data_IF_547045337084
#
_entry.id   IF_547045337084
#
_cell.length_a   1.000
_cell.length_b   1.000
_cell.length_c   1.000
_cell.angle_alpha   90.00
_cell.angle_beta   90.00
_cell.angle_gamma   90.00
#
_symmetry.space_group_name_H-M   'P 1'
#
loop_
_entity.id
_entity.type
_entity.pdbx_description
1 polymer ?
#
# COMPACT_ATOMS: atom_id res chain seq x y z
N UNK A 1 -12.61 -15.54 14.91
CA UNK A 1 -12.07 -15.20 14.62
C UNK A 1 -10.86 -14.06 13.39
N UNK A 2 -10.79 -12.95 13.35
CA UNK A 2 -10.36 -12.74 12.22
C UNK A 2 -9.38 -12.96 11.77
N UNK A 3 -9.30 -12.87 10.13
CA UNK A 3 -7.70 -13.01 9.38
C UNK A 3 -6.66 -12.50 10.29
N UNK A 4 -6.65 -11.27 10.50
CA UNK A 4 -5.78 -10.39 10.82
C UNK A 4 -5.79 -10.55 12.01
N UNK A 5 -6.48 -10.93 13.29
CA UNK A 5 -6.00 -11.39 14.51
C UNK A 5 -5.34 -12.98 14.81
N UNK A 6 -5.66 -13.83 13.37
CA UNK A 6 -4.62 -14.70 13.36
C UNK A 6 -3.48 -14.20 12.91
N UNK A 7 -3.09 -13.70 12.20
CA UNK A 7 -1.72 -13.02 11.67
C UNK A 7 -1.27 -12.23 12.51
N UNK A 8 -1.69 -11.78 13.31
CA UNK A 8 -0.94 -11.05 15.01
C UNK A 8 -0.62 -11.80 15.81
N UNK A 9 -1.72 -13.00 15.93
CA UNK A 9 -1.38 -14.23 16.72
C UNK A 9 0.22 -15.30 16.16
N UNK A 10 0.18 -15.15 14.98
CA UNK A 10 1.07 -15.66 14.25
C UNK A 10 2.68 -15.37 13.89
N UNK A 11 2.16 -13.80 14.23
CA UNK A 11 3.45 -13.08 14.61
C UNK A 11 4.53 -12.86 15.53
N UNK A 12 3.86 -13.30 16.77
CA UNK A 12 4.03 -13.57 17.88
C UNK A 12 4.89 -14.77 18.36
N UNK A 13 3.86 -15.72 18.05
CA UNK A 13 3.89 -17.33 17.91
C UNK A 13 5.52 -17.69 17.08
N UNK A 14 5.36 -17.39 16.00
CA UNK A 14 6.94 -17.54 15.16
C UNK A 14 7.92 -17.26 16.11
N UNK A 15 7.94 -15.54 16.21
CA UNK A 15 8.90 -14.93 17.51
C UNK A 15 9.32 -16.17 18.52
N UNK A 16 8.66 -16.62 19.10
CA UNK A 16 8.65 -16.95 20.50
C UNK A 16 9.08 -15.69 21.56
N UNK A 17 8.43 -16.14 22.82
CA UNK A 17 8.80 -14.73 24.20
C UNK A 17 10.26 -14.02 24.32
N UNK A 18 11.44 -14.95 24.01
CA UNK A 18 12.60 -14.29 23.75
C UNK A 18 12.87 -12.99 22.72
N UNK A 19 11.97 -13.68 21.58
CA UNK A 19 12.21 -12.66 20.47
C UNK A 19 11.48 -11.71 20.53
N UNK A 20 10.11 -11.88 21.29
CA UNK A 20 9.28 -10.53 21.33
C UNK A 20 9.59 -9.64 22.59
N UNK A 21 10.33 -9.90 23.67
CA UNK A 21 11.21 -9.09 24.12
C UNK A 21 12.10 -8.33 23.81
N UNK A 22 13.19 -8.61 23.05
CA UNK A 22 14.07 -8.23 22.17
C UNK A 22 13.80 -7.19 21.00
N UNK A 23 12.14 -7.64 20.34
CA UNK A 23 11.60 -6.34 19.41
C UNK A 23 10.76 -5.47 20.48
N UNK A 24 10.31 -5.53 21.68
CA UNK A 24 9.85 -4.60 22.52
C UNK A 24 10.63 -3.53 23.11
N UNK A 25 12.16 -4.53 23.70
CA UNK A 25 13.04 -3.05 23.65
C UNK A 25 13.35 -2.43 22.39
N UNK A 26 13.51 -2.71 21.73
CA UNK A 26 13.74 -2.04 20.52
C UNK A 26 13.22 -1.29 20.00
N UNK A 27 11.47 -1.34 19.84
CA UNK A 27 10.88 -0.72 19.78
C UNK A 27 10.71 0.48 21.32
N UNK A 28 11.21 0.57 21.91
CA UNK A 28 11.21 1.43 23.35
C UNK A 28 12.37 2.26 23.39
N UNK A 29 13.76 2.03 22.54
CA UNK A 29 14.51 2.27 22.30
C UNK A 29 14.18 3.32 20.91
N UNK A 30 13.31 3.31 19.98
CA UNK A 30 13.12 3.98 18.84
C UNK A 30 12.35 5.26 19.00
N UNK A 31 11.25 5.20 20.35
CA UNK A 31 10.07 5.96 20.80
C UNK A 31 11.32 7.14 21.47
N UNK A 32 12.05 6.62 21.99
CA UNK A 32 12.82 7.23 23.36
C UNK A 32 13.46 8.58 22.32
N UNK A 33 14.08 7.97 21.86
CA UNK A 33 14.93 8.70 20.38
C UNK A 33 14.15 9.67 19.83
N UNK A 34 13.07 9.14 19.04
CA UNK A 34 12.32 10.14 18.36
C UNK A 34 11.33 11.16 19.22
N UNK A 35 11.11 10.97 20.59
CA UNK A 35 11.05 12.28 21.71
C UNK A 35 12.40 13.10 22.28
N UNK A 36 13.23 12.75 21.78
CA UNK A 36 14.58 13.34 22.20
C UNK A 36 14.79 14.28 20.93
N UNK A 37 14.39 14.07 19.68
CA UNK A 37 14.70 14.68 18.52
C UNK A 37 14.06 16.02 18.88
N UNK A 38 14.88 17.14 18.33
CA UNK A 38 14.08 18.41 18.00
C UNK A 38 13.05 18.25 16.95
N UNK A 39 11.87 18.69 17.71
CA UNK A 39 10.78 19.00 16.43
C UNK A 39 10.98 20.15 15.40
N UNK A 40 11.58 19.56 14.40
CA UNK A 40 11.51 20.18 12.78
C UNK A 40 10.05 19.74 12.93
N UNK A 41 8.83 20.86 12.82
CA UNK A 41 7.78 21.12 12.52
C UNK A 41 7.15 20.36 11.15
N UNK A 42 6.55 19.27 11.31
CA UNK A 42 6.03 18.33 10.27
C UNK A 42 4.76 19.17 10.39
N UNK A 43 4.30 20.30 9.60
CA UNK A 43 2.88 20.65 9.40
C UNK A 43 2.46 19.79 8.35
N UNK A 44 2.07 18.56 9.00
CA UNK A 44 0.43 17.92 8.42
C UNK A 44 -0.33 18.67 8.30
N UNK A 45 -0.50 19.39 6.68
CA UNK A 45 -1.91 20.51 6.65
C UNK A 45 -2.87 19.16 6.46
N UNK A 46 -3.69 18.80 7.39
CA UNK A 46 -5.10 18.45 7.19
C UNK A 46 -6.09 19.19 7.73
N UNK A 47 -6.34 20.71 7.10
CA UNK A 47 -7.91 21.58 7.11
C UNK A 47 -8.90 21.01 7.68
N UNK A 48 -9.36 21.62 8.85
CA UNK A 48 -10.96 21.40 9.08
C UNK A 48 -11.65 22.90 8.29
N UNK A 49 -12.58 22.28 7.55
CA UNK A 49 -13.36 23.70 7.32
C UNK A 49 -14.26 24.50 8.87
N UNK A 50 -14.14 25.15 9.35
CA UNK A 50 -14.62 26.10 10.57
C UNK A 50 -14.53 27.22 10.30
N UNK A 51 -15.40 28.27 10.35
CA UNK A 51 -15.40 29.81 9.71
C UNK A 51 -14.89 30.78 10.94
N UNK A 52 -13.77 31.79 10.55
CA UNK A 52 -13.64 32.90 11.31
C UNK A 52 -12.36 33.13 11.88
N UNK A 53 -11.49 34.43 11.79
CA UNK A 53 -10.61 35.06 12.37
C UNK A 53 -9.00 34.83 11.87
N UNK A 54 -8.54 35.84 11.13
CA UNK A 54 -7.16 36.35 11.50
C UNK A 54 -6.49 35.61 11.58
N UNK A 55 -5.09 35.62 10.48
CA UNK A 55 -3.86 35.27 10.00
C UNK A 55 -3.13 35.69 10.83
N UNK A 56 -1.99 34.90 11.14
CA UNK A 56 -0.67 35.80 10.55
C UNK A 56 0.46 34.50 9.63
N UNK A 57 0.93 35.35 8.97
CA UNK A 57 2.36 35.13 8.06
C UNK A 57 2.61 33.58 7.13
N UNK A 58 1.89 33.37 6.19
CA UNK A 58 2.70 32.13 5.40
C UNK A 58 3.27 32.40 4.52
N UNK A 59 4.14 31.34 4.89
CA UNK A 59 5.84 31.12 4.38
C UNK A 59 5.69 30.98 2.56
N UNK A 60 6.66 31.27 1.94
CA UNK A 60 6.35 31.40 0.29
C UNK A 60 6.36 29.40 0.19
N UNK A 61 6.00 29.73 -1.65
CA UNK A 61 5.87 29.00 -1.77
C UNK A 61 7.38 27.78 -2.42
N UNK A 62 8.25 28.72 -2.25
CA UNK A 62 10.16 28.36 -2.83
C UNK A 62 10.15 27.73 -1.54
N UNK A 63 10.10 28.19 -0.48
CA UNK A 63 10.75 27.87 0.60
C UNK A 63 10.21 26.55 1.38
N UNK A 64 8.43 26.15 0.87
CA UNK A 64 8.33 25.19 1.14
C UNK A 64 8.67 23.80 -0.55
N UNK A 65 9.01 24.22 -1.51
CA UNK A 65 9.46 23.19 -2.70
C UNK A 65 10.92 22.88 -2.12
N UNK A 66 11.67 23.75 -1.62
CA UNK A 66 13.47 23.47 -0.88
C UNK A 66 13.50 22.58 0.12
N UNK A 67 12.63 22.85 1.24
CA UNK A 67 12.22 21.76 2.23
C UNK A 67 12.15 20.27 1.57
N UNK A 68 11.17 20.53 0.52
CA UNK A 68 10.58 18.81 0.02
C UNK A 68 11.79 18.15 -0.84
N UNK A 69 12.49 19.07 -1.82
CA UNK A 69 14.09 18.74 -2.29
C UNK A 69 15.03 18.17 -1.05
N UNK A 70 15.15 18.76 0.00
CA UNK A 70 15.93 18.45 1.23
C UNK A 70 15.43 17.14 1.76
N UNK A 71 14.36 16.89 2.20
CA UNK A 71 13.69 15.72 2.62
C UNK A 71 14.34 14.57 1.40
N UNK A 72 13.72 14.69 0.28
CA UNK A 72 13.69 13.45 -0.66
C UNK A 72 15.08 13.37 -0.88
N UNK A 73 16.31 14.25 -0.75
CA UNK A 73 17.79 13.89 -0.84
C UNK A 73 18.07 13.22 0.32
N UNK A 74 17.88 13.58 1.97
CA UNK A 74 17.82 12.80 2.70
C UNK A 74 17.30 11.45 2.44
N UNK A 75 16.15 10.92 2.12
CA UNK A 75 15.64 10.18 2.07
C UNK A 75 16.45 8.88 0.94
N UNK A 76 17.07 9.70 0.26
CA UNK A 76 18.24 8.83 -1.11
C UNK A 76 19.11 8.31 -0.25
N UNK A 77 19.98 8.90 0.42
CA UNK A 77 20.96 8.36 1.59
C UNK A 77 20.58 7.53 2.13
N UNK A 78 19.47 7.23 3.21
CA UNK A 78 19.27 6.03 4.18
C UNK A 78 18.84 5.55 3.37
N UNK A 79 18.36 5.37 1.99
CA UNK A 79 18.05 4.04 0.67
C UNK A 79 19.13 3.42 0.28
N UNK A 80 20.53 4.42 -0.23
CA UNK A 80 21.81 3.47 -0.32
C UNK A 80 22.57 2.78 0.90
N UNK A 81 22.29 3.65 1.86
CA UNK A 81 23.13 2.98 3.17
C UNK A 81 22.12 1.43 3.13
N UNK A 82 21.36 1.68 3.40
CA UNK A 82 20.09 -0.30 3.78
C UNK A 82 20.16 -0.94 2.42
N UNK A 83 20.62 -0.30 0.96
CA UNK A 83 20.91 -1.54 0.06
C UNK A 83 22.21 -1.83 0.31
N UNK A 84 23.76 -0.56 0.39
CA UNK A 84 24.58 -1.32 0.74
C UNK A 84 24.84 -2.57 1.49
N UNK A 85 24.47 -2.03 2.84
CA UNK A 85 24.43 -3.36 3.75
C UNK A 85 23.39 -4.91 3.32
N UNK A 86 22.62 -4.58 2.71
CA UNK A 86 21.85 -5.90 2.15
C UNK A 86 23.05 -6.42 1.39
N UNK A 87 23.86 -5.84 0.23
CA UNK A 87 24.72 -6.41 -0.75
C UNK A 87 26.07 -7.03 -0.26
N UNK A 88 26.07 -6.26 1.29
CA UNK A 88 27.57 -7.03 1.91
C UNK A 88 27.24 -8.48 2.42
N UNK A 89 25.85 -8.48 2.39
CA UNK A 89 25.32 -9.94 3.33
C UNK A 89 24.88 -10.98 2.47
N UNK A 90 24.98 -10.69 1.07
CA UNK A 90 24.66 -12.07 -0.02
C UNK A 90 25.73 -12.69 -0.38
N UNK A 91 27.23 -12.33 -0.11
CA UNK A 91 28.34 -12.51 -0.83
C UNK A 91 29.03 -13.67 0.16
N UNK A 92 28.17 -14.03 1.30
CA UNK A 92 29.02 -15.20 2.26
C UNK A 92 28.00 -16.15 2.34
N UNK A 93 28.58 -17.11 1.14
CA UNK A 93 27.67 -18.30 1.38
C UNK A 93 28.54 -19.26 2.53
N UNK A 94 27.74 -19.89 3.23
CA UNK A 94 27.89 -20.92 3.97
C UNK A 94 27.85 -22.01 3.92
N UNK A 95 28.39 -23.17 3.49
CA UNK A 95 28.06 -24.35 3.44
C UNK A 95 28.00 -25.05 4.81
N UNK A 96 27.26 -26.79 4.54
CA UNK A 96 26.33 -26.99 6.25
C UNK A 96 27.55 -27.71 7.00
N UNK A 97 28.12 -27.11 8.02
CA UNK A 97 28.80 -27.77 9.12
C UNK A 97 27.72 -27.98 10.19
N UNK A 98 27.81 -29.66 10.84
CA UNK A 98 27.31 -30.19 11.98
C UNK A 98 27.80 -29.55 13.67
N UNK A 99 27.27 -29.13 14.40
CA UNK A 99 27.70 -28.73 15.67
C UNK A 99 27.49 -27.98 16.49
N UNK A 100 26.90 -27.81 17.32
CA UNK A 100 26.49 -27.51 18.81
C UNK A 100 26.22 -25.84 19.14
N UNK A 101 24.88 -25.27 19.48
CA UNK A 101 24.43 -24.47 20.22
C UNK A 101 25.97 -23.18 20.53
N UNK A 102 25.52 -22.10 20.87
CA UNK A 102 25.97 -20.86 21.14
C UNK A 102 25.92 -19.12 20.46
N UNK A 103 24.85 -18.36 21.17
CA UNK A 103 24.85 -17.03 20.27
C UNK A 103 25.03 -16.54 19.08
N UNK A 104 24.01 -17.10 17.77
CA UNK A 104 23.88 -15.91 16.90
C UNK A 104 23.02 -15.35 17.42
N UNK A 105 23.45 -13.82 17.62
CA UNK A 105 23.11 -12.57 17.52
C UNK A 105 21.59 -12.29 16.96
N UNK A 106 20.74 -13.04 16.70
CA UNK A 106 19.34 -13.62 15.73
C UNK A 106 19.16 -12.24 15.88
N UNK A 107 19.16 -11.35 14.63
CA UNK A 107 18.67 -10.20 14.82
C UNK A 107 17.50 -10.07 13.99
N UNK A 108 16.67 -9.72 14.84
CA UNK A 108 15.10 -9.88 14.83
C UNK A 108 14.80 -8.68 13.80
N UNK A 109 13.60 -8.60 13.13
CA UNK A 109 13.14 -8.29 11.83
C UNK A 109 12.23 -7.12 12.33
N UNK A 110 12.68 -5.59 12.28
CA UNK A 110 11.96 -4.39 12.75
C UNK A 110 10.97 -4.10 11.63
N UNK A 111 11.28 -4.27 10.51
CA UNK A 111 10.87 -4.23 9.20
C UNK A 111 9.09 -3.83 9.88
N UNK A 112 8.44 -4.87 9.82
CA UNK A 112 6.57 -4.48 10.01
C UNK A 112 6.57 -3.46 11.11
N UNK A 113 7.51 -3.47 12.23
CA UNK A 113 6.86 -2.64 13.27
C UNK A 113 7.65 -0.76 13.30
N UNK A 114 7.94 -1.19 11.96
CA UNK A 114 8.22 0.88 11.39
C UNK A 114 7.20 0.87 10.49
N UNK A 115 5.70 0.18 10.15
CA UNK A 115 4.91 0.77 9.47
C UNK A 115 3.60 1.56 10.24
N UNK A 116 2.91 1.89 10.38
CA UNK A 116 1.87 3.12 10.34
C UNK A 116 0.71 2.29 10.87
N UNK A 117 0.12 2.56 12.07
CA UNK A 117 -0.80 2.49 13.15
C UNK A 117 -2.44 3.10 13.45
N UNK A 118 -2.01 4.50 12.47
CA UNK A 118 -2.76 5.49 12.70
C UNK A 118 -2.94 5.52 14.14
N UNK A 119 -2.28 5.26 15.03
CA UNK A 119 -2.45 5.89 16.61
C UNK A 119 -3.50 7.06 16.86
N UNK A 120 -3.28 8.04 16.00
CA UNK A 120 -3.46 9.65 16.48
C UNK A 120 -5.03 9.42 15.76
N UNK A 121 -5.43 8.49 14.99
CA UNK A 121 -7.02 8.85 14.51
C UNK A 121 -7.81 7.90 14.49
N UNK A 122 -7.59 6.46 15.47
CA UNK A 122 -8.43 6.03 16.21
C UNK A 122 -9.54 6.25 17.41
N UNK A 123 -10.35 5.62 17.19
CA UNK A 123 -11.75 6.23 18.54
C UNK A 123 -11.41 5.76 19.63
N UNK A 124 -11.54 5.89 20.79
CA UNK A 124 -11.35 5.44 21.85
C UNK A 124 -12.52 3.52 21.87
N UNK A 125 -13.38 3.68 21.32
CA UNK A 125 -13.93 2.21 20.90
C UNK A 125 -13.11 1.45 19.76
N UNK A 126 -12.35 1.95 19.05
CA UNK A 126 -11.61 1.39 17.69
C UNK A 126 -10.21 0.79 19.39
N UNK A 127 -9.69 1.42 20.07
CA UNK A 127 -8.70 1.39 20.77
C UNK A 127 -9.15 -0.11 21.36
N UNK A 128 -10.14 0.16 21.99
CA UNK A 128 -10.98 -0.81 23.66
C UNK A 128 -11.40 -2.09 22.84
N UNK A 129 -11.60 -2.34 21.59
CA UNK A 129 -11.92 -3.22 21.04
C UNK A 129 -10.77 -3.95 20.80
N UNK A 130 -9.54 -3.70 20.23
CA UNK A 130 -7.92 -4.33 19.53
C UNK A 130 -7.45 -4.56 21.45
N UNK A 131 -7.81 -4.10 21.99
CA UNK A 131 -6.85 -4.37 23.50
C UNK A 131 -7.62 -5.54 24.34
N UNK A 132 -9.08 -5.66 24.08
CA UNK A 132 -9.96 -6.51 24.59
C UNK A 132 -9.87 -8.07 23.50
N UNK A 133 -9.09 -8.04 22.28
CA UNK A 133 -8.64 -9.05 21.60
C UNK A 133 -7.53 -9.75 21.69
N UNK A 134 -6.26 -8.26 22.38
CA UNK A 134 -5.05 -8.76 22.50
C UNK A 134 -5.29 -9.14 23.68
N UNK A 135 -5.99 -9.33 24.81
CA UNK A 135 -6.16 -9.79 26.33
C UNK A 135 -6.91 -11.36 26.12
N UNK A 136 -7.60 -11.28 25.04
CA UNK A 136 -7.96 -12.66 24.29
C UNK A 136 -6.81 -13.53 24.28
N UNK A 137 -6.11 -13.01 23.00
CA UNK A 137 -5.73 -13.65 22.34
C UNK A 137 -3.75 -14.16 23.66
N UNK A 138 -3.75 -12.89 24.56
CA UNK A 138 -2.85 -13.23 25.61
C UNK A 138 -2.97 -14.96 26.27
N UNK A 139 -4.92 -14.58 26.48
CA UNK A 139 -5.28 -15.85 27.32
C UNK A 139 -4.90 -17.34 26.34
N UNK A 140 -5.52 -17.07 24.82
CA UNK A 140 -4.91 -18.29 24.22
C UNK A 140 -2.92 -18.52 24.17
N UNK A 141 -2.47 -17.73 24.39
CA UNK A 141 -1.16 -17.93 24.75
C UNK A 141 -0.79 -18.77 25.52
N UNK A 142 -1.22 -18.10 26.73
CA UNK A 142 -1.43 -18.66 28.22
C UNK A 142 -1.64 -20.46 28.21
N UNK A 143 -2.75 -20.61 27.68
CA UNK A 143 -3.45 -21.98 27.34
C UNK A 143 -2.87 -23.14 26.57
N UNK A 144 -1.80 -22.41 25.73
CA UNK A 144 -1.23 -23.11 24.74
C UNK A 144 -0.08 -23.66 25.26
N UNK A 145 0.68 -23.38 26.02
CA UNK A 145 2.11 -23.41 27.21
C UNK A 145 2.79 -22.89 26.32
N UNK A 146 2.42 -20.87 25.51
CA UNK A 146 3.71 -20.50 24.82
C UNK A 146 4.66 -19.93 25.96
N UNK A 147 4.10 -19.91 27.29
CA UNK A 147 5.21 -18.82 28.48
C UNK A 147 5.37 -20.53 29.09
N UNK A 148 7.01 -20.42 29.88
CA UNK A 148 6.79 -21.28 30.95
C UNK A 148 6.22 -21.42 32.06
N UNK A 149 6.01 -20.15 32.51
CA UNK A 149 5.36 -20.13 33.80
C UNK A 149 4.15 -19.37 33.54
N UNK A 150 3.03 -19.42 32.66
CA UNK A 150 1.74 -18.39 32.70
C UNK A 150 1.41 -18.06 33.85
N UNK A 151 0.95 -16.92 34.09
CA UNK A 151 0.41 -16.23 35.18
C UNK A 151 -1.36 -16.83 35.31
N UNK A 152 -1.45 -17.29 36.52
CA UNK A 152 -3.18 -17.52 36.63
C UNK A 152 -4.42 -16.55 36.23
N UNK A 153 -5.22 -16.79 35.61
CA UNK A 153 -6.38 -16.35 35.56
C UNK A 153 -6.57 -14.77 36.32
N UNK A 154 -6.80 -15.48 37.54
CA UNK A 154 -7.65 -14.17 38.24
C UNK A 154 -6.19 -13.60 39.35
N UNK A 155 -5.10 -13.42 38.62
CA UNK A 155 -3.93 -12.47 38.56
C UNK A 155 -3.76 -11.84 37.45
N UNK A 156 -2.72 -10.42 37.83
CA UNK A 156 -2.14 -9.38 36.60
C UNK A 156 -1.39 -10.03 36.28
N UNK A 157 -1.43 -10.22 35.17
CA UNK A 157 0.00 -10.75 33.94
C UNK A 157 1.13 -10.32 34.17
N UNK A 158 2.30 -11.20 34.34
CA UNK A 158 3.47 -10.75 34.33
C UNK A 158 4.40 -9.85 33.49
N UNK A 159 5.23 -9.30 33.77
CA UNK A 159 5.87 -8.67 32.92
C UNK A 159 6.02 -8.67 31.50
N UNK A 160 6.92 -9.76 31.45
CA UNK A 160 6.73 -11.05 29.89
C UNK A 160 5.54 -11.22 29.14
N UNK A 161 4.49 -11.18 29.87
CA UNK A 161 3.48 -11.52 29.49
C UNK A 161 2.38 -10.27 28.83
N UNK A 162 2.89 -9.30 29.78
CA UNK A 162 2.48 -8.16 29.68
C UNK A 162 3.17 -7.32 28.15
N UNK A 163 4.70 -7.41 27.64
CA UNK A 163 4.90 -7.39 27.07
C UNK A 163 4.31 -7.79 26.05
N UNK A 164 4.16 -8.87 25.88
CA UNK A 164 3.34 -9.91 24.66
C UNK A 164 2.16 -9.31 24.12
N UNK A 165 1.32 -8.86 25.23
CA UNK A 165 0.30 -8.86 24.84
C UNK A 165 0.20 -7.16 24.60
N UNK A 166 0.84 -6.14 24.51
CA UNK A 166 1.71 -4.82 23.85
C UNK A 166 2.15 -5.38 22.43
N UNK A 167 2.80 -6.26 22.32
CA UNK A 167 3.22 -6.58 20.72
C UNK A 167 1.53 -7.04 20.17
N UNK A 168 0.90 -8.26 20.61
CA UNK A 168 -0.40 -7.99 20.34
C UNK A 168 -1.00 -6.82 20.01
N UNK A 169 -1.57 -6.62 20.81
CA UNK A 169 -2.13 -4.98 20.17
C UNK A 169 -1.58 -4.21 19.40
N UNK A 170 -0.64 -4.10 19.09
CA UNK A 170 0.50 -3.34 18.69
C UNK A 170 0.17 -3.87 16.76
N UNK A 171 0.41 -5.57 16.90
CA UNK A 171 -0.16 -6.16 15.62
C UNK A 171 -1.05 -5.90 15.18
N UNK A 172 -1.76 -5.91 16.22
CA UNK A 172 -3.75 -5.77 15.33
C UNK A 172 -4.11 -4.54 15.14
N UNK A 173 -3.60 -3.48 16.15
CA UNK A 173 -3.32 -2.24 15.50
C UNK A 173 -2.56 -1.32 14.18
N UNK A 174 -1.39 -2.72 13.45
CA UNK A 174 -0.68 -2.53 12.31
C UNK A 174 -0.93 -3.23 10.89
N UNK A 175 -1.69 -4.29 11.40
CA UNK A 175 -2.04 -5.63 10.81
C UNK A 175 -3.43 -4.54 9.43
N UNK A 176 -4.21 -3.72 10.09
CA UNK A 176 -5.25 -3.44 9.71
C UNK A 176 -5.14 -2.38 8.33
N UNK A 177 -3.97 -2.00 8.63
CA UNK A 177 -3.45 -0.81 7.14
C UNK A 177 -2.55 -1.03 6.40
N UNK A 178 -1.90 -2.22 6.80
CA UNK A 178 -0.74 -2.89 5.93
C UNK A 178 -0.53 -4.21 5.58
N UNK A 179 -1.59 -4.66 6.13
CA UNK A 179 -1.95 -6.48 5.29
C UNK A 179 -2.29 -6.46 4.21
N UNK A 180 -1.61 -7.16 3.35
CA UNK A 180 -2.20 -7.01 1.51
C UNK A 180 -3.10 -8.51 1.81
N UNK A 181 -4.22 -8.83 1.53
CA UNK A 181 -4.68 -10.01 0.41
C UNK A 181 -3.82 -10.21 -0.92
N UNK A 182 -3.15 -11.86 -0.86
CA UNK A 182 -2.69 -12.35 -1.72
C UNK A 182 -4.01 -13.70 -2.39
N UNK A 183 -3.74 -13.95 -3.99
CA UNK A 183 -4.57 -14.77 -4.48
C UNK A 183 -4.05 -15.64 -5.63
N UNK A 184 -4.03 -16.69 -5.33
CA UNK A 184 -3.67 -18.03 -6.82
C UNK A 184 -4.83 -17.73 -7.78
N UNK A 185 -4.13 -17.29 -9.05
CA UNK A 185 -4.70 -17.45 -9.97
C UNK A 185 -4.81 -18.82 -10.82
N UNK A 186 -5.94 -19.46 -10.86
CA UNK A 186 -6.38 -20.76 -11.32
C UNK A 186 -7.22 -20.90 -12.25
N UNK A 187 -6.15 -21.48 -13.47
CA UNK A 187 -6.96 -22.01 -14.95
C UNK A 187 -8.44 -22.81 -14.49
N UNK A 188 -9.03 -22.47 -15.60
CA UNK A 188 -10.47 -23.22 -15.80
C UNK A 188 -10.60 -23.53 -17.19
N UNK A 189 -11.00 -24.37 -17.56
CA UNK A 189 -11.63 -24.38 -19.27
C UNK A 189 -12.52 -23.68 -19.55
N UNK A 190 -13.73 -23.45 -18.65
CA UNK A 190 -15.24 -22.22 -18.77
C UNK A 190 -15.05 -21.23 -19.72
N UNK A 191 -13.74 -20.72 -20.15
CA UNK A 191 -13.77 -19.52 -20.79
C UNK A 191 -13.02 -19.33 -21.75
N UNK A 192 -12.98 -18.88 -23.11
CA UNK A 192 -11.71 -18.96 -23.95
C UNK A 192 -10.60 -17.52 -23.89
N UNK A 193 -11.15 -16.61 -22.39
CA UNK A 193 -9.82 -15.29 -22.30
C UNK A 193 -9.52 -15.68 -21.17
N UNK A 194 -10.88 -16.05 -20.25
CA UNK A 194 -10.65 -16.15 -19.20
C UNK A 194 -10.95 -17.39 -18.15
N UNK A 195 -10.30 -18.27 -18.97
CA UNK A 195 -10.38 -19.27 -18.09
C UNK A 195 -9.31 -19.17 -17.02
N UNK A 196 -9.29 -18.37 -16.34
CA UNK A 196 -8.30 -18.33 -14.84
C UNK A 196 -9.05 -17.14 -13.86
N UNK A 197 -9.70 -17.93 -12.71
CA UNK A 197 -10.04 -17.18 -11.36
C UNK A 197 -8.90 -16.78 -10.21
N UNK A 198 -9.23 -15.71 -9.60
CA UNK A 198 -7.91 -15.25 -8.22
C UNK A 198 -8.89 -16.09 -7.39
N UNK A 199 -7.95 -16.97 -6.70
CA UNK A 199 -8.71 -17.62 -5.31
C UNK A 199 -8.27 -17.34 -4.00
N UNK A 200 -8.51 -16.50 -3.26
CA UNK A 200 -7.95 -16.09 -1.90
C UNK A 200 -7.73 -16.93 -1.36
N UNK A 201 -6.12 -16.80 -0.85
CA UNK A 201 -5.33 -17.55 0.07
C UNK A 201 -4.66 -17.12 1.38
N UNK A 202 -5.39 -15.68 1.49
CA UNK A 202 -4.97 -15.40 2.42
C UNK A 202 -4.29 -14.11 2.52
N UNK A 203 -3.70 -13.66 3.82
CA UNK A 203 -2.95 -12.56 4.38
C UNK A 203 -1.69 -12.37 4.27
N UNK A 204 -0.42 -11.50 3.65
CA UNK A 204 0.68 -10.98 4.43
C UNK A 204 1.09 -9.77 4.41
N UNK A 205 2.19 -9.27 5.08
CA UNK A 205 2.41 -8.09 5.77
C UNK A 205 3.63 -8.08 4.53
N UNK A 206 4.26 -7.06 3.72
CA UNK A 206 5.12 -6.82 2.49
C UNK A 206 5.79 -4.92 2.69
N UNK A 207 6.78 -5.24 4.01
CA UNK A 207 6.90 -3.94 4.47
C UNK A 207 7.15 -3.11 3.60
N UNK A 208 7.90 -2.87 2.53
CA UNK A 208 8.56 -2.32 1.59
C UNK A 208 7.36 -1.83 0.95
N UNK A 209 6.22 -2.63 0.38
CA UNK A 209 5.09 -2.28 -0.34
C UNK A 209 3.87 -1.71 0.46
N UNK A 210 3.60 -1.85 1.60
CA UNK A 210 3.17 -1.26 2.53
C UNK A 210 3.33 0.37 2.54
N UNK A 211 4.50 0.89 2.45
CA UNK A 211 4.79 2.04 2.57
C UNK A 211 4.06 3.19 0.95
N UNK A 212 3.29 2.19 0.01
CA UNK A 212 2.22 3.11 -1.12
C UNK A 212 1.15 3.43 -0.49
N UNK A 213 1.11 4.93 -0.51
CA UNK A 213 -0.36 5.36 -0.10
C UNK A 213 -1.30 4.88 -1.47
N UNK A 214 -2.56 4.59 -1.01
CA UNK A 214 -3.52 4.38 -1.80
C UNK A 214 -4.12 5.79 -2.26
N UNK A 215 -3.75 5.66 -3.73
CA UNK A 215 -4.77 6.86 -4.51
C UNK A 215 -5.52 5.77 -5.42
N UNK A 216 -7.07 6.80 -4.57
CA UNK A 216 -8.44 5.51 -5.69
C UNK A 216 -8.23 5.83 -6.88
N UNK A 217 -7.36 7.28 -7.55
CA UNK A 217 -7.54 7.57 -8.96
C UNK A 217 -6.33 8.60 -9.06
N UNK A 218 -4.65 7.76 -9.19
CA UNK A 218 -3.73 8.34 -9.63
C UNK A 218 -3.47 8.77 -11.01
N UNK A 219 -4.72 9.14 -11.68
CA UNK A 219 -4.66 9.40 -12.89
C UNK A 219 -4.14 10.49 -13.06
N UNK A 220 -3.34 11.52 -13.74
CA UNK A 220 -2.60 12.26 -13.65
C UNK A 220 -3.19 13.25 -15.82
N UNK A 221 -4.29 14.09 -15.76
CA UNK A 221 -4.91 14.58 -16.33
C UNK A 221 -3.69 15.40 -17.88
N UNK A 222 -3.84 15.11 -18.62
CA UNK A 222 -2.86 16.65 -19.36
C UNK A 222 -3.42 17.87 -19.27
N UNK A 223 -2.51 19.28 -19.72
CA UNK A 223 -3.01 20.39 -19.88
C UNK A 223 -3.89 20.46 -21.40
N UNK A 224 -5.13 20.92 -21.34
CA UNK A 224 -5.97 21.34 -22.70
C UNK A 224 -5.36 22.34 -23.21
N UNK A 225 -4.46 23.22 -22.66
CA UNK A 225 -3.47 24.13 -23.97
C UNK A 225 -2.61 23.53 -24.75
N UNK A 226 -3.20 23.63 -26.14
CA UNK A 226 -2.06 22.82 -27.47
C UNK A 226 -1.13 23.24 -27.16
N UNK A 227 0.19 22.32 -27.57
CA UNK A 227 1.20 22.15 -27.44
C UNK A 227 1.87 22.42 -25.77
N UNK A 228 0.47 22.20 -25.09
CA UNK A 228 1.40 22.31 -23.32
C UNK A 228 1.83 20.77 -23.46
N UNK A 229 2.67 20.19 -22.37
CA UNK A 229 2.97 19.33 -22.05
C UNK A 229 3.19 18.85 -20.06
N UNK A 230 1.98 19.97 -19.88
CA UNK A 230 1.94 19.82 -18.35
C UNK A 230 0.84 18.53 -17.73
N UNK A 231 1.04 18.34 -16.86
CA UNK A 231 0.58 16.81 -16.36
C UNK A 231 -0.04 17.74 -14.60
N UNK A 232 -1.08 17.18 -14.06
CA UNK A 232 -1.92 17.52 -13.41
C UNK A 232 -2.85 16.40 -12.59
N UNK A 233 -2.39 16.49 -11.01
CA UNK A 233 -2.77 15.15 -10.21
C UNK A 233 -4.36 15.74 -9.79
N UNK A 234 -5.30 14.46 -9.33
CA UNK A 234 -6.59 14.53 -9.68
C UNK A 234 -6.82 15.45 -8.12
N UNK A 235 -5.90 15.50 -7.09
CA UNK A 235 -5.71 16.45 -5.82
C UNK A 235 -6.42 17.79 -6.07
N UNK A 236 -6.00 18.64 -7.54
CA UNK A 236 -5.85 19.74 -7.79
C UNK A 236 -7.18 20.01 -8.91
N UNK A 237 -7.77 18.89 -9.42
CA UNK A 237 -8.83 18.48 -10.23
C UNK A 237 -10.29 18.75 -9.57
N UNK A 238 -10.95 19.88 -9.38
CA UNK A 238 -12.34 20.42 -8.55
C UNK A 238 -12.90 20.84 -9.35
N UNK A 239 -14.40 20.42 -10.13
CA UNK A 239 -15.19 20.66 -11.35
C UNK A 239 -15.16 22.53 -10.92
N UNK A 240 -14.91 22.90 -12.33
CA UNK A 240 -15.17 24.46 -12.33
C UNK A 240 -13.97 25.26 -11.77
N UNK A 241 -13.21 24.44 -11.02
CA UNK A 241 -11.95 25.21 -9.96
C UNK A 241 -10.68 25.37 -11.34
N UNK A 242 -10.54 26.71 -11.69
CA UNK A 242 -8.85 27.34 -12.35
C UNK A 242 -7.92 27.10 -11.59
N UNK A 243 -6.96 26.50 -12.49
CA UNK A 243 -5.93 25.99 -11.88
C UNK A 243 -5.07 26.82 -12.50
N UNK A 244 -3.80 27.62 -11.86
CA UNK A 244 -2.54 28.02 -13.31
C UNK A 244 -1.86 27.12 -13.26
N UNK A 245 -1.58 26.54 -14.59
CA UNK A 245 -0.82 25.43 -15.34
C UNK A 245 0.71 25.95 -15.01
N UNK A 246 1.64 25.28 -14.39
CA UNK A 246 2.73 25.06 -14.09
C UNK A 246 3.88 25.55 -15.58
N UNK A 247 3.46 25.00 -16.75
CA UNK A 247 4.10 24.67 -17.91
C UNK A 247 3.50 25.66 -19.14
N UNK A 248 2.59 26.04 -19.28
CA UNK A 248 1.91 27.53 -20.09
C UNK A 248 1.94 28.40 -18.92
N UNK A 249 2.07 28.71 -17.99
CA UNK A 249 1.07 29.31 -16.89
C UNK A 249 0.25 30.44 -17.61
N UNK A 250 -0.75 29.63 -18.39
CA UNK A 250 -2.02 29.86 -18.17
C UNK A 250 -3.44 28.79 -17.20
N UNK A 251 -4.15 29.79 -16.71
CA UNK A 251 -5.89 29.77 -15.94
C UNK A 251 -6.20 28.53 -16.97
N UNK A 252 -6.43 27.28 -16.56
CA UNK A 252 -6.83 26.35 -17.45
C UNK A 252 -7.80 25.71 -16.33
N UNK A 253 -8.74 24.77 -16.96
CA UNK A 253 -9.96 24.19 -16.67
C UNK A 253 -10.03 22.30 -17.33
N UNK A 254 -9.70 21.67 -16.14
CA UNK A 254 -9.62 20.46 -16.27
C UNK A 254 -10.92 19.67 -16.88
N UNK A 255 -12.15 19.87 -16.28
CA UNK A 255 -13.51 19.71 -16.71
C UNK A 255 -13.71 18.84 -17.52
N UNK A 256 -13.20 19.03 -18.76
CA UNK A 256 -13.91 18.44 -20.28
C UNK A 256 -12.14 16.78 -20.36
N UNK A 257 -11.05 17.32 -19.62
CA UNK A 257 -10.73 16.26 -19.53
C UNK A 257 -11.02 15.03 -18.58
N UNK A 258 -11.51 15.59 -17.43
CA UNK A 258 -12.25 14.50 -16.83
C UNK A 258 -13.77 14.03 -16.91
N UNK A 259 -14.11 14.52 -18.01
CA UNK A 259 -15.60 14.19 -18.33
C UNK A 259 -15.21 12.63 -19.60
N UNK A 260 -13.70 13.43 -20.80
CA UNK A 260 -13.66 12.23 -21.59
C UNK A 260 -13.10 11.16 -20.72
N UNK A 261 -11.51 11.38 -19.65
CA UNK A 261 -11.20 10.27 -18.87
C UNK A 261 -12.67 9.39 -18.50
N UNK A 262 -13.59 10.08 -17.82
CA UNK A 262 -14.70 9.09 -17.47
C UNK A 262 -15.61 8.17 -18.54
N UNK A 263 -15.86 8.72 -19.99
CA UNK A 263 -15.82 7.92 -21.24
C UNK A 263 -15.00 7.26 -21.62
N UNK A 264 -13.53 7.33 -21.27
CA UNK A 264 -12.72 5.97 -21.70
C UNK A 264 -12.84 5.13 -20.73
N UNK A 265 -13.19 5.50 -19.52
CA UNK A 265 -13.53 4.23 -18.14
C UNK A 265 -15.30 3.51 -18.48
N UNK A 266 -16.31 4.38 -18.70
CA UNK A 266 -16.95 3.78 -19.61
C UNK A 266 -17.04 2.75 -20.75
N UNK A 267 -15.99 3.33 -21.80
CA UNK A 267 -15.37 2.32 -22.75
C UNK A 267 -14.66 1.13 -22.98
N UNK A 268 -13.98 1.14 -21.69
CA UNK A 268 -13.23 -0.15 -20.94
C UNK A 268 -14.48 -1.10 -20.60
N UNK A 269 -15.20 -0.48 -19.65
CA UNK A 269 -16.43 -1.72 -18.92
C UNK A 269 -16.68 -2.09 -20.02
N UNK A 270 -17.25 -1.59 -21.59
CA UNK A 270 -18.59 -2.01 -22.23
C UNK A 270 -17.26 -3.05 -23.12
N UNK A 271 -15.66 -2.47 -23.14
CA UNK A 271 -14.87 -3.91 -24.05
C UNK A 271 -14.41 -5.04 -23.56
N UNK A 272 -14.77 -4.48 -22.02
CA UNK A 272 -14.29 -6.05 -21.44
C UNK A 272 -15.51 -6.77 -21.37
N UNK A 273 -16.96 -6.05 -21.25
CA UNK A 273 -18.04 -6.73 -21.31
C UNK A 273 -17.93 -7.60 -22.75
N UNK A 274 -17.59 -7.18 -23.73
CA UNK A 274 -17.73 -7.23 -25.11
C UNK A 274 -17.12 -8.79 -24.92
N UNK A 275 -15.75 -8.68 -24.35
CA UNK A 275 -15.19 -9.39 -24.79
C UNK A 275 -15.25 -11.35 -23.76
N UNK A 276 -15.90 -10.25 -22.45
CA UNK A 276 -16.53 -11.72 -21.68
C UNK A 276 -17.88 -11.98 -22.51
N UNK A 277 -18.51 -11.67 -23.15
CA UNK A 277 -19.16 -12.44 -24.62
C UNK A 277 -18.95 -12.74 -25.71
N UNK A 278 -17.31 -12.94 -25.46
CA UNK A 278 -16.84 -13.90 -27.14
C UNK A 278 -16.77 -12.90 -28.54
N UNK A 279 -17.12 -11.41 -28.15
CA UNK A 279 -17.22 -10.73 -29.13
C UNK A 279 -16.02 -10.10 -29.34
N UNK A 280 -14.84 -10.68 -29.63
CA UNK A 280 -13.46 -10.28 -30.01
C UNK A 280 -13.66 -9.20 -30.79
N UNK A 281 -13.88 -8.99 -31.76
CA UNK A 281 -13.84 -7.86 -32.71
C UNK A 281 -14.48 -6.61 -32.36
N UNK A 282 -15.74 -6.53 -31.71
CA UNK A 282 -16.12 -5.24 -30.74
C UNK A 282 -15.19 -4.86 -29.18
N UNK A 283 -14.76 -5.80 -28.91
CA UNK A 283 -13.82 -5.95 -27.97
C UNK A 283 -12.78 -4.72 -28.12
N UNK A 284 -11.95 -5.77 -29.31
CA UNK A 284 -10.96 -4.90 -29.90
C UNK A 284 -10.77 -3.35 -30.41
N UNK A 285 -12.06 -3.40 -31.12
CA UNK A 285 -12.46 -1.63 -31.57
C UNK A 285 -12.48 -0.77 -30.28
N UNK A 286 -13.49 -1.43 -29.47
CA UNK A 286 -14.07 -0.31 -27.89
C UNK A 286 -12.49 0.03 -27.24
N UNK A 287 -11.83 -1.06 -27.19
CA UNK A 287 -10.97 -0.84 -26.47
C UNK A 287 -9.56 0.04 -26.93
N UNK A 288 -9.40 -0.02 -28.37
CA UNK A 288 -8.28 0.71 -29.01
C UNK A 288 -8.54 2.32 -29.27
N UNK A 289 -10.11 2.32 -29.42
CA UNK A 289 -10.50 3.51 -29.57
C UNK A 289 -10.54 4.26 -28.37
N UNK A 290 -10.94 3.46 -26.88
CA UNK A 290 -10.89 4.22 -25.81
C UNK A 290 -9.61 4.40 -25.25
N UNK A 291 -8.67 3.76 -25.76
CA UNK A 291 -6.81 3.93 -25.34
C UNK A 291 -6.75 5.17 -25.89
N UNK A 292 -6.51 4.96 -27.64
CA UNK A 292 -6.64 6.68 -28.49
C UNK A 292 -6.73 7.31 -27.73
N UNK A 293 -8.40 7.68 -26.88
CA UNK A 293 -8.66 8.87 -26.22
C UNK A 293 -8.07 9.04 -24.94
N UNK A 294 -7.86 8.04 -24.10
CA UNK A 294 -6.95 8.26 -22.91
C UNK A 294 -5.90 9.25 -23.20
N UNK A 295 -4.35 8.71 -24.43
CA UNK A 295 -3.76 8.96 -24.77
C UNK A 295 -3.64 10.25 -24.64
N UNK A 296 -4.67 11.08 -25.50
CA UNK A 296 -5.04 12.78 -25.09
C UNK A 296 -5.09 13.50 -24.38
N UNK A 297 -5.94 12.90 -23.10
CA UNK A 297 -6.17 13.25 -21.75
C UNK A 297 -5.66 13.05 -20.71
N UNK A 298 -5.35 12.09 -20.79
CA UNK A 298 -4.57 11.65 -19.44
C UNK A 298 -3.07 10.98 -19.92
N UNK A 299 -2.21 10.99 -19.01
CA UNK A 299 -1.14 9.64 -18.83
C UNK A 299 -1.01 8.80 -17.48
N UNK A 300 -0.37 7.22 -17.64
CA UNK A 300 -0.14 6.54 -16.68
C UNK A 300 0.23 7.00 -15.32
N UNK A 301 0.21 6.53 -13.98
CA UNK A 301 -0.41 5.50 -14.45
C UNK A 301 -2.39 5.51 -13.95
N UNK A 302 -2.63 4.44 -14.64
CA UNK A 302 -4.20 4.56 -14.85
C UNK A 302 -4.63 3.15 -14.73
N UNK A 303 -5.52 2.49 -13.24
CA UNK A 303 -5.81 1.25 -13.54
C UNK A 303 -6.53 0.61 -14.61
N UNK A 304 -7.67 1.38 -14.97
CA UNK A 304 -9.13 0.98 -16.41
C UNK A 304 -7.96 1.15 -17.47
N UNK A 305 -7.02 1.94 -17.68
CA UNK A 305 -6.00 1.93 -18.79
C UNK A 305 -5.46 1.02 -19.19
N UNK A 306 -4.68 0.28 -18.20
CA UNK A 306 -3.77 -0.82 -17.98
C UNK A 306 -4.82 -2.09 -18.47
N UNK A 307 -6.05 -2.25 -17.10
CA UNK A 307 -6.77 -3.44 -17.73
C UNK A 307 -7.15 -4.02 -18.99
N UNK A 308 -7.46 -2.39 -20.05
CA UNK A 308 -8.17 -2.24 -21.05
C UNK A 308 -6.74 -3.01 -21.84
N UNK A 309 -5.25 -2.56 -21.75
CA UNK A 309 -4.21 -2.83 -22.77
C UNK A 309 -4.06 -4.12 -22.29
N UNK A 310 -4.37 -5.30 -21.11
CA UNK A 310 -3.92 -6.49 -20.74
C UNK A 310 -5.04 -7.16 -21.80
N UNK A 311 -6.44 -7.32 -21.25
CA UNK A 311 -7.48 -7.26 -22.38
C UNK A 311 -7.29 -7.56 -23.93
N UNK A 312 -7.03 -6.50 -24.71
CA UNK A 312 -6.72 -5.88 -25.93
C UNK A 312 -5.27 -6.91 -26.57
N UNK A 313 -4.29 -7.04 -25.57
CA UNK A 313 -3.35 -8.02 -25.97
C UNK A 313 -3.96 -9.12 -25.60
N UNK A 314 -4.65 -10.07 -25.09
CA UNK A 314 -5.51 -11.04 -25.28
C UNK A 314 -6.57 -11.38 -26.46
N UNK A 315 -7.38 -10.39 -26.25
CA UNK A 315 -7.82 -10.11 -27.68
C UNK A 315 -7.73 -10.63 -29.11
N UNK A 316 -6.33 -9.81 -29.20
CA UNK A 316 -5.62 -9.61 -30.53
C UNK A 316 -4.62 -11.10 -30.75
N UNK A 317 -4.06 -11.87 -29.58
CA UNK A 317 -3.36 -13.13 -29.46
C UNK A 317 -4.35 -14.33 -29.96
N UNK A 318 -5.72 -14.08 -29.23
CA UNK A 318 -6.97 -15.14 -29.69
C UNK A 318 -7.01 -14.64 -31.34
N UNK A 319 -6.86 -13.43 -31.53
CA UNK A 319 -7.83 -13.30 -33.18
C UNK A 319 -6.56 -13.25 -34.08
N UNK A 320 -4.97 -12.98 -33.78
CA UNK A 320 -4.30 -13.22 -34.77
C UNK A 320 -4.02 -14.22 -35.14
N UNK A 321 -4.26 -16.05 -34.09
CA UNK A 321 -3.72 -16.87 -34.55
C UNK A 321 -4.45 -18.20 -34.95
N UNK A 322 -5.68 -17.55 -35.28
CA UNK A 322 -6.67 -18.23 -35.94
C UNK A 322 -6.97 -18.22 -37.27
N UNK A 323 -6.55 -19.22 -38.08
CA UNK A 323 -6.39 -19.27 -39.66
C UNK A 323 -8.18 -19.71 -40.01
N UNK A 324 -9.03 -18.88 -40.58
CA UNK A 324 -10.52 -19.50 -40.83
C UNK A 324 -9.99 -19.31 -42.65
N UNK A 325 -10.96 -20.69 -43.10
CA UNK A 325 -11.31 -20.77 -44.30
C UNK A 325 -11.78 -19.92 -44.66
N UNK A 326 -11.57 -19.40 -46.08
CA UNK A 326 -12.94 -18.59 -46.62
C UNK A 326 -14.30 -19.40 -46.91
N UNK A 327 -15.49 -18.77 -46.42
CA UNK A 327 -16.31 -19.73 -46.95
C UNK A 327 -16.67 -20.04 -48.44
N UNK A 328 -16.86 -20.96 -48.61
CA UNK A 328 -17.43 -21.58 -50.15
C UNK A 328 -19.06 -21.24 -50.48
#
# INVERSE_FOLDING_TARGET
MSVLSMAALRMVTQEGPRKCLKIYEELKKNVAEKAAAPLAATSTSTAPDTRGAKSPASSSRSAKRRIRRRKLKESRRGGEEIIGMRRERSTKGEEPGEGDDDDDEESVDMAPYMLVTHADGRTSKDFLERSLMAAFLLKCLQRVGFFACPTPDDEVPGAEEIIVAALLLRNLQLLQFNAHEFFETRASPGHRFRGSRPVYLGVAIYPTVARFNHDCYPAVTRCPTAGCGGLHSRAQQRPGKLIKCSGCQKKICLEDQLACLRECEALYDRGLASMEEERVDEAIGTLCDALKRFHQVACPPHRGTHLAEIALSSCLADYGNTWRPAAL
#
